data_IF_610067629265
#
_entry.id   IF_610067629265
#
_cell.length_a   1.000
_cell.length_b   1.000
_cell.length_c   1.000
_cell.angle_alpha   90.00
_cell.angle_beta   90.00
_cell.angle_gamma   90.00
#
_symmetry.space_group_name_H-M   'P 1'
#
loop_
_entity.id
_entity.type
_entity.pdbx_description
1 polymer ?
#
# COMPACT_ATOMS: atom_id res chain seq x y z
N UNK A 1 43.10 11.15 77.71
CA UNK A 1 42.89 10.53 76.27
C UNK A 1 42.01 9.14 76.27
N UNK A 2 41.16 9.25 75.84
CA UNK A 2 40.46 8.21 74.80
C UNK A 2 39.80 7.26 75.51
N UNK A 3 38.63 7.34 75.69
CA UNK A 3 37.51 6.05 75.48
C UNK A 3 36.66 6.25 74.70
N UNK A 4 35.84 5.32 74.25
CA UNK A 4 35.10 4.57 73.28
C UNK A 4 34.84 5.37 71.84
N UNK A 5 35.42 5.11 70.75
CA UNK A 5 34.79 5.01 69.61
C UNK A 5 34.99 3.89 68.75
N UNK A 6 34.97 2.37 69.27
CA UNK A 6 35.26 1.49 67.83
C UNK A 6 33.63 0.27 67.49
N UNK A 7 32.86 0.63 67.97
CA UNK A 7 31.71 0.20 67.91
C UNK A 7 30.42 1.02 66.95
N UNK A 8 30.61 2.25 67.19
CA UNK A 8 29.95 3.37 65.65
C UNK A 8 29.98 3.03 64.33
N UNK A 9 31.77 2.81 64.25
CA UNK A 9 32.08 2.88 62.95
C UNK A 9 31.88 1.64 62.06
N UNK A 10 31.73 -0.05 62.88
CA UNK A 10 31.17 -1.15 62.69
C UNK A 10 29.54 -1.28 62.10
N UNK A 11 28.60 -0.46 62.73
CA UNK A 11 27.45 0.15 62.58
C UNK A 11 27.44 0.74 61.55
N UNK A 12 28.07 2.35 61.02
CA UNK A 12 27.85 2.72 59.99
C UNK A 12 28.18 1.98 58.83
N UNK A 13 29.41 0.75 59.15
CA UNK A 13 29.95 0.13 57.66
C UNK A 13 28.49 -0.95 57.67
N UNK A 14 28.29 -1.19 58.03
CA UNK A 14 27.05 -2.45 58.12
C UNK A 14 25.99 -2.01 57.78
N UNK A 15 25.31 -0.80 57.90
CA UNK A 15 24.13 0.15 57.57
C UNK A 15 24.11 -0.02 55.98
N UNK A 16 25.66 0.26 55.56
CA UNK A 16 26.36 0.81 54.03
C UNK A 16 25.83 -0.09 53.26
N UNK A 17 26.17 -1.20 53.44
CA UNK A 17 26.03 -2.45 52.46
C UNK A 17 24.49 -2.90 52.12
N UNK A 18 23.88 -2.55 52.84
CA UNK A 18 22.45 -2.73 52.97
C UNK A 18 21.55 -2.06 51.24
N UNK A 19 21.73 -0.77 50.85
CA UNK A 19 21.76 -0.15 50.23
C UNK A 19 21.96 -0.47 48.57
N UNK A 20 22.24 -1.27 48.45
CA UNK A 20 22.91 -1.66 47.02
C UNK A 20 22.02 -2.49 46.08
N UNK A 21 21.17 -2.98 46.82
CA UNK A 21 19.97 -3.79 45.72
C UNK A 21 18.99 -3.03 45.20
N UNK A 22 19.10 -1.92 44.52
CA UNK A 22 17.58 -1.48 43.35
C UNK A 22 17.42 -2.37 42.35
N UNK A 23 16.24 -3.43 42.59
CA UNK A 23 16.09 -3.95 41.27
C UNK A 23 16.22 -3.31 40.47
N UNK A 24 16.77 -4.37 38.86
CA UNK A 24 16.83 -3.75 37.34
C UNK A 24 15.59 -2.60 37.29
N UNK A 25 15.41 -1.90 37.04
CA UNK A 25 14.21 -1.39 36.48
C UNK A 25 13.79 -2.10 35.30
N UNK A 26 12.18 -2.85 35.07
CA UNK A 26 11.95 -3.60 33.92
C UNK A 26 11.39 -2.56 32.63
N UNK A 27 12.85 -2.32 31.88
CA UNK A 27 12.50 -1.73 30.67
C UNK A 27 11.68 -2.40 29.89
N UNK A 28 10.56 -2.47 29.85
CA UNK A 28 9.28 -2.91 28.83
C UNK A 28 9.28 -1.67 27.27
N UNK A 29 10.30 -2.37 26.38
CA UNK A 29 9.69 -1.32 25.00
C UNK A 29 8.32 -1.83 24.74
N UNK A 30 7.43 -0.75 25.29
CA UNK A 30 6.26 -0.65 24.29
C UNK A 30 6.54 -0.47 22.93
N UNK A 31 6.16 -1.18 22.39
CA UNK A 31 5.51 -0.34 20.79
C UNK A 31 5.02 1.18 20.84
N UNK A 32 5.28 1.66 20.13
CA UNK A 32 3.83 3.26 20.32
C UNK A 32 3.26 2.67 19.28
N UNK A 33 1.83 2.45 19.66
CA UNK A 33 0.86 2.40 18.62
C UNK A 33 1.30 3.67 17.20
N UNK A 34 1.68 3.25 16.55
CA UNK A 34 1.34 4.10 15.37
C UNK A 34 -0.17 4.38 14.96
N UNK A 35 -1.00 5.80 15.10
CA UNK A 35 -1.92 6.00 14.57
C UNK A 35 -1.85 5.71 13.37
N UNK A 36 -2.37 4.50 12.55
CA UNK A 36 -2.36 4.21 11.03
C UNK A 36 -3.53 5.22 11.07
N UNK A 37 -3.33 6.52 10.45
CA UNK A 37 -3.57 7.63 9.75
C UNK A 37 -3.96 6.81 8.09
N UNK A 38 -5.65 7.07 7.54
CA UNK A 38 -5.84 6.60 6.61
C UNK A 38 -4.97 6.77 5.62
N UNK A 39 -4.04 5.87 5.11
CA UNK A 39 -3.27 6.20 3.92
C UNK A 39 -4.17 6.56 2.82
N UNK A 40 -5.29 6.37 2.56
CA UNK A 40 -6.04 6.41 1.87
C UNK A 40 -6.22 7.60 1.44
N UNK A 41 -5.77 8.22 0.12
CA UNK A 41 -6.78 9.64 -0.48
C UNK A 41 -7.99 9.59 -0.15
N UNK A 42 -8.68 10.34 0.86
CA UNK A 42 -9.91 10.39 1.08
C UNK A 42 -10.92 10.25 -0.02
N UNK A 43 -11.02 9.07 -0.63
CA UNK A 43 -11.55 9.18 -2.20
C UNK A 43 -12.80 8.89 -2.11
N UNK A 44 -14.22 10.34 -1.78
CA UNK A 44 -15.25 9.75 -1.82
C UNK A 44 -16.22 10.17 -2.58
N UNK A 45 -15.61 10.46 -4.17
CA UNK A 45 -16.65 10.89 -5.62
C UNK A 45 -16.04 10.39 -6.37
N UNK A 46 -17.24 9.09 -6.86
CA UNK A 46 -17.41 8.69 -7.88
C UNK A 46 -16.85 9.23 -8.91
N UNK A 47 -16.10 8.85 -10.10
CA UNK A 47 -15.84 9.29 -10.88
C UNK A 47 -17.09 9.09 -12.40
N UNK A 48 -17.27 10.34 -13.21
CA UNK A 48 -18.23 9.81 -14.17
C UNK A 48 -17.41 8.69 -15.16
N UNK A 49 -18.53 8.28 -16.16
CA UNK A 49 -17.96 7.24 -16.82
C UNK A 49 -16.67 8.40 -17.83
N UNK A 50 -17.30 9.04 -18.72
CA UNK A 50 -16.30 9.85 -19.33
C UNK A 50 -14.68 9.75 -18.68
N UNK A 51 -14.78 10.36 -17.19
CA UNK A 51 -13.34 10.08 -16.46
C UNK A 51 -12.68 9.54 -15.88
N UNK A 52 -13.69 8.43 -15.71
CA UNK A 52 -13.13 7.19 -15.65
C UNK A 52 -12.23 6.39 -16.89
N UNK A 53 -13.27 6.44 -18.39
CA UNK A 53 -12.57 5.97 -19.12
C UNK A 53 -11.43 6.76 -19.44
N UNK A 54 -11.65 8.24 -19.27
CA UNK A 54 -10.47 9.28 -20.22
C UNK A 54 -9.06 8.58 -19.14
N UNK A 55 -9.19 8.81 -17.98
CA UNK A 55 -8.09 8.18 -16.77
C UNK A 55 -7.80 7.24 -17.12
N UNK A 56 -8.66 5.97 -17.33
CA UNK A 56 -8.35 4.43 -17.87
C UNK A 56 -7.19 4.22 -18.87
N UNK A 57 -7.60 5.19 -19.75
CA UNK A 57 -7.14 5.30 -21.46
C UNK A 57 -5.46 6.11 -21.12
N UNK A 58 -5.39 7.05 -20.54
CA UNK A 58 -4.05 7.55 -20.06
C UNK A 58 -3.47 6.94 -19.13
N UNK A 59 -3.71 5.95 -18.07
CA UNK A 59 -2.95 5.09 -17.44
C UNK A 59 -2.60 3.66 -17.99
N UNK A 60 -3.32 3.40 -18.83
CA UNK A 60 -3.20 2.00 -19.86
C UNK A 60 -1.73 2.57 -21.05
N UNK A 61 -2.47 3.58 -21.65
CA UNK A 61 -1.86 4.26 -23.03
C UNK A 61 -0.94 4.96 -22.78
N UNK A 62 -0.81 5.92 -22.45
CA UNK A 62 -0.06 6.64 -21.47
C UNK A 62 0.06 8.04 -22.84
N UNK A 63 -1.45 8.34 -22.96
CA UNK A 63 -2.04 9.33 -24.12
C UNK A 63 -3.56 9.32 -23.48
N UNK A 64 -3.61 10.45 -24.09
CA UNK A 64 -4.96 11.09 -23.90
C UNK A 64 -6.15 10.32 -25.04
N UNK A 65 -6.83 9.64 -24.64
CA UNK A 65 -8.31 9.51 -25.28
C UNK A 65 -8.80 10.75 -26.46
N UNK A 66 -9.07 10.06 -27.55
CA UNK A 66 -9.68 10.58 -28.27
C UNK A 66 -11.37 10.80 -28.16
N UNK A 67 -12.00 12.41 -29.02
CA UNK A 67 -13.35 12.14 -28.07
C UNK A 67 -14.31 11.55 -29.08
N UNK A 68 -13.85 11.55 -29.84
CA UNK A 68 -14.65 10.32 -31.00
C UNK A 68 -14.96 9.01 -30.65
N UNK A 69 -13.42 8.24 -30.09
CA UNK A 69 -13.74 6.98 -29.28
C UNK A 69 -14.36 7.11 -28.22
N UNK A 70 -13.58 8.00 -27.08
CA UNK A 70 -14.86 8.27 -25.91
C UNK A 70 -16.27 8.12 -26.04
N UNK A 71 -16.84 8.69 -27.08
CA UNK A 71 -18.36 8.59 -27.65
C UNK A 71 -18.65 7.29 -27.90
N UNK A 72 -17.77 6.80 -28.59
CA UNK A 72 -18.34 5.55 -29.00
C UNK A 72 -18.27 4.37 -27.61
N UNK A 73 -17.18 4.21 -26.96
CA UNK A 73 -17.17 3.29 -26.34
C UNK A 73 -18.45 3.62 -25.13
N UNK A 74 -18.60 5.21 -24.68
CA UNK A 74 -19.40 5.71 -23.70
C UNK A 74 -20.88 4.98 -24.51
N UNK A 75 -21.76 4.92 -25.21
CA UNK A 75 -22.44 4.21 -26.31
C UNK A 75 -22.39 2.81 -25.61
N UNK A 76 -21.42 1.93 -25.81
CA UNK A 76 -21.13 0.74 -25.15
C UNK A 76 -21.21 0.67 -23.45
N UNK A 77 -21.32 0.92 -22.79
CA UNK A 77 -21.54 1.42 -21.41
C UNK A 77 -23.04 1.87 -21.49
N UNK A 78 -23.92 2.58 -22.31
CA UNK A 78 -24.79 2.83 -22.03
C UNK A 78 -25.90 1.67 -22.44
N UNK A 79 -25.58 0.56 -23.68
CA UNK A 79 -26.09 -0.46 -23.95
C UNK A 79 -26.19 -1.64 -22.97
N UNK A 80 -25.08 -1.89 -21.88
CA UNK A 80 -25.41 -2.69 -20.90
C UNK A 80 -26.04 -2.82 -19.81
N UNK A 81 -26.48 -1.57 -19.54
CA UNK A 81 -27.08 -1.22 -18.15
C UNK A 81 -26.33 -1.38 -17.16
N UNK A 82 -25.48 -2.16 -16.88
CA UNK A 82 -24.48 -2.77 -15.85
C UNK A 82 -23.46 -1.90 -15.92
N UNK A 83 -23.19 -0.96 -15.37
CA UNK A 83 -21.78 0.03 -15.37
C UNK A 83 -20.34 -1.37 -14.90
N UNK A 84 -20.81 -2.10 -14.25
CA UNK A 84 -19.39 -2.62 -14.04
C UNK A 84 -18.82 -3.57 -14.22
N UNK A 85 -20.21 -4.59 -15.25
CA UNK A 85 -19.90 -5.60 -16.52
C UNK A 85 -19.12 -4.87 -17.75
N UNK A 86 -20.07 -3.92 -17.74
CA UNK A 86 -19.16 -2.53 -18.66
C UNK A 86 -18.08 -2.13 -18.60
N UNK A 87 -17.03 -2.08 -17.66
CA UNK A 87 -15.74 -1.77 -17.00
C UNK A 87 -15.22 -2.90 -16.63
N UNK A 88 -15.28 -3.99 -17.12
CA UNK A 88 -15.08 -5.59 -17.03
C UNK A 88 -14.38 -5.77 -18.59
N UNK A 89 -15.52 -5.51 -18.98
CA UNK A 89 -15.84 -5.58 -20.84
C UNK A 89 -14.29 -4.94 -21.34
N UNK A 90 -14.33 -3.24 -20.92
CA UNK A 90 -13.73 -2.08 -21.41
C UNK A 90 -12.40 -2.82 -21.22
N UNK A 91 -11.93 -2.86 -20.19
CA UNK A 91 -10.77 -3.36 -19.45
C UNK A 91 -9.99 -4.41 -19.89
N UNK A 92 -11.30 -5.58 -20.32
CA UNK A 92 -10.60 -6.95 -20.82
C UNK A 92 -10.06 -6.72 -22.34
N UNK A 93 -10.82 -6.00 -23.52
CA UNK A 93 -10.78 -5.49 -24.50
C UNK A 93 -9.54 -4.55 -24.21
N UNK A 94 -8.98 -3.31 -23.58
CA UNK A 94 -7.94 -2.65 -23.40
C UNK A 94 -6.87 -3.28 -23.52
N UNK A 95 -6.84 -4.82 -22.20
CA UNK A 95 -5.56 -5.48 -22.38
C UNK A 95 -5.28 -6.73 -23.14
N UNK A 96 -6.28 -6.57 -24.36
CA UNK A 96 -5.67 -7.55 -25.86
C UNK A 96 -5.06 -6.70 -26.78
N UNK A 97 -5.33 -4.97 -26.21
CA UNK A 97 -4.66 -4.87 -27.15
C UNK A 97 -2.98 -4.41 -26.98
N UNK A 98 -2.37 -4.34 -28.13
CA UNK A 98 -0.80 -4.61 -27.75
C UNK A 98 0.18 -3.29 -27.76
N UNK A 99 -0.67 -2.11 -27.83
CA UNK A 99 0.23 -0.72 -27.37
C UNK A 99 -0.40 0.05 -25.75
N UNK A 100 -1.49 -1.35 -25.20
CA UNK A 100 -1.45 -1.00 -24.01
C UNK A 100 0.73 -1.44 -23.23
N UNK A 101 0.45 0.03 -22.04
CA UNK A 101 2.24 -0.11 -21.73
C UNK A 101 2.13 -1.12 -20.68
N UNK A 102 1.96 -2.66 -20.96
CA UNK A 102 2.33 -3.09 -19.70
C UNK A 102 4.25 -3.26 -19.72
N UNK A 103 4.32 -3.56 -18.17
CA UNK A 103 5.41 -4.01 -18.01
C UNK A 103 6.10 -5.63 -18.31
N UNK A 104 7.17 -6.37 -18.61
CA UNK A 104 7.39 -7.41 -18.86
C UNK A 104 7.32 -8.25 -17.61
N UNK A 105 6.73 -9.39 -17.99
CA UNK A 105 6.54 -10.05 -16.70
C UNK A 105 7.47 -10.58 -15.53
N UNK A 106 8.69 -10.74 -16.36
CA UNK A 106 10.08 -10.56 -15.43
C UNK A 106 10.64 -9.53 -14.34
N UNK A 107 9.69 -8.47 -14.41
CA UNK A 107 9.98 -7.30 -13.35
C UNK A 107 9.18 -7.94 -12.29
N UNK A 108 8.37 -8.51 -12.21
CA UNK A 108 7.66 -9.17 -11.07
C UNK A 108 8.49 -10.20 -10.29
N UNK A 109 9.47 -10.94 -10.61
CA UNK A 109 10.42 -11.43 -9.94
C UNK A 109 12.04 -10.84 -10.10
N UNK A 110 12.35 -9.66 -11.01
CA UNK A 110 13.44 -8.97 -10.82
C UNK A 110 13.72 -8.17 -9.72
N UNK A 111 12.26 -7.10 -9.96
CA UNK A 111 12.10 -6.18 -8.57
C UNK A 111 10.51 -5.87 -8.82
N UNK A 112 10.30 -6.46 -7.67
CA UNK A 112 8.93 -6.55 -7.23
C UNK A 112 8.18 -5.38 -6.59
N UNK A 113 9.53 -4.71 -6.01
CA UNK A 113 9.11 -3.63 -5.06
C UNK A 113 8.92 -2.34 -6.11
N UNK A 114 9.85 -1.89 -6.80
CA UNK A 114 9.69 -1.21 -8.36
C UNK A 114 8.18 -1.44 -8.78
N UNK A 115 7.42 -2.32 -9.30
CA UNK A 115 6.87 -2.93 -9.83
C UNK A 115 5.29 -2.41 -9.06
N UNK A 116 5.59 -2.72 -7.50
CA UNK A 116 3.92 -2.55 -7.20
C UNK A 116 3.83 -1.16 -6.28
N UNK A 117 4.87 -0.23 -5.91
CA UNK A 117 5.22 1.06 -6.07
C UNK A 117 4.57 1.98 -7.16
N UNK A 118 5.12 1.79 -8.36
CA UNK A 118 4.92 2.21 -9.73
C UNK A 118 3.31 1.74 -10.40
N UNK A 119 2.84 0.81 -9.42
CA UNK A 119 1.34 0.22 -10.00
C UNK A 119 0.52 1.14 -8.96
N UNK A 120 0.55 1.27 -7.69
CA UNK A 120 -0.38 2.15 -6.63
C UNK A 120 -0.12 3.83 -7.49
N UNK A 121 1.46 3.88 -7.22
CA UNK A 121 1.29 5.53 -8.09
C UNK A 121 0.54 5.76 -9.44
N UNK A 122 0.55 4.98 -10.33
CA UNK A 122 -0.04 5.03 -11.72
C UNK A 122 -1.64 5.03 -11.40
N UNK A 123 -2.12 4.24 -10.92
CA UNK A 123 -3.92 3.42 -10.59
C UNK A 123 -4.27 4.78 -9.22
N UNK A 124 -3.78 4.41 -7.96
CA UNK A 124 -3.83 4.78 -7.26
C UNK A 124 -3.86 6.50 -6.30
N UNK A 125 -2.50 6.76 -7.40
CA UNK A 125 -1.70 8.00 -7.25
C UNK A 125 -1.30 8.50 -5.72
N UNK A 126 -0.82 7.18 -5.10
CA UNK A 126 -0.08 6.99 -4.04
C UNK A 126 0.75 5.95 -3.98
N UNK A 127 1.75 5.85 -2.90
CA UNK A 127 2.19 4.76 -2.50
C UNK A 127 1.50 3.83 -1.26
N UNK A 128 1.94 2.42 -2.00
CA UNK A 128 1.14 1.56 -0.63
C UNK A 128 1.83 1.57 0.38
N UNK A 129 0.88 1.49 1.79
CA UNK A 129 1.14 1.40 2.86
C UNK A 129 2.09 0.07 3.37
N UNK A 130 2.53 -0.15 4.43
CA UNK A 130 3.62 -1.30 4.28
C UNK A 130 2.76 -2.66 4.89
N UNK A 131 1.72 -3.00 5.06
CA UNK A 131 1.38 -3.84 5.26
C UNK A 131 0.34 -4.26 3.49
N UNK A 132 0.81 -3.13 2.68
CA UNK A 132 -0.43 -3.23 0.75
C UNK A 132 0.67 -3.89 0.57
N UNK A 133 2.33 -3.75 0.74
CA UNK A 133 2.90 -3.46 -0.11
C UNK A 133 3.65 -5.04 0.58
N UNK A 134 3.75 -5.44 1.83
CA UNK A 134 3.89 -6.83 2.52
C UNK A 134 3.40 -7.87 1.82
N UNK A 135 2.04 -7.35 1.71
CA UNK A 135 0.70 -8.50 0.98
C UNK A 135 1.23 -8.57 -0.43
N UNK A 136 1.15 -7.77 -1.34
CA UNK A 136 1.88 -7.59 -2.63
C UNK A 136 2.70 -8.69 -2.83
N UNK A 137 3.85 -8.00 -2.04
CA UNK A 137 4.84 -8.47 -2.02
C UNK A 137 4.98 -10.31 -2.11
N UNK A 138 4.13 -11.03 -1.17
CA UNK A 138 4.13 -12.25 -0.63
C UNK A 138 3.14 -12.68 -1.64
N UNK A 139 2.42 -11.94 -2.45
CA UNK A 139 1.44 -12.74 -3.68
C UNK A 139 1.73 -12.97 -4.59
N UNK A 140 2.28 -11.91 -5.23
CA UNK A 140 3.62 -12.31 -6.16
C UNK A 140 4.40 -13.38 -6.35
N UNK A 141 5.01 -13.32 -5.26
CA UNK A 141 6.01 -14.54 -4.68
C UNK A 141 5.51 -16.20 -4.53
N UNK A 142 4.07 -16.12 -3.87
CA UNK A 142 3.24 -17.13 -4.11
C UNK A 142 2.52 -17.63 -5.07
N UNK A 143 2.61 -16.26 -5.90
CA UNK A 143 1.54 -17.10 -7.26
C UNK A 143 2.47 -16.50 -8.44
N UNK A 144 2.88 -18.08 -9.18
CA UNK A 144 4.31 -18.23 -10.30
C UNK A 144 3.14 -17.75 -11.51
N UNK A 145 1.60 -18.32 -11.71
CA UNK A 145 0.92 -17.23 -12.80
C UNK A 145 0.63 -15.83 -12.75
N UNK A 146 0.53 -15.59 -12.14
CA UNK A 146 0.40 -13.62 -11.25
C UNK A 146 1.25 -13.05 -12.79
N UNK A 147 0.28 -12.37 -13.66
CA UNK A 147 0.96 -11.43 -14.77
C UNK A 147 0.71 -9.83 -14.37
N UNK A 148 1.41 -8.89 -14.95
CA UNK A 148 1.51 -7.82 -15.08
C UNK A 148 0.13 -7.15 -15.39
N UNK A 149 -0.70 -7.65 -16.70
CA UNK A 149 -1.57 -7.40 -16.68
C UNK A 149 -3.21 -8.33 -16.12
N UNK A 150 -2.89 -9.11 -15.25
CA UNK A 150 -3.72 -9.27 -14.32
C UNK A 150 -3.87 -8.78 -13.23
N UNK A 151 -2.55 -8.20 -12.64
CA UNK A 151 -2.77 -7.01 -11.54
C UNK A 151 -3.87 -6.04 -12.27
N UNK A 152 -2.75 -5.14 -13.34
CA UNK A 152 -2.96 -3.81 -13.62
C UNK A 152 -4.75 -3.84 -13.97
N UNK A 153 -5.16 -4.97 -14.71
CA UNK A 153 -6.82 -5.51 -14.30
C UNK A 153 -7.19 -5.38 -12.89
N UNK A 154 -7.10 -6.13 -12.03
CA UNK A 154 -7.22 -5.90 -10.56
C UNK A 154 -7.57 -4.23 -10.22
N UNK A 155 -6.24 -3.53 -10.57
CA UNK A 155 -6.44 -2.31 -9.82
C UNK A 155 -7.54 -0.84 -10.81
N UNK A 156 -7.68 -1.58 -12.00
CA UNK A 156 -8.31 -0.85 -12.72
C UNK A 156 -9.97 -0.64 -12.47
N UNK A 157 -10.39 -2.19 -12.02
CA UNK A 157 -11.35 -2.46 -11.85
C UNK A 157 -11.63 -2.10 -9.84
N UNK A 158 -10.56 -1.55 -9.27
CA UNK A 158 -10.85 -1.32 -7.93
C UNK A 158 -11.99 -0.58 -7.42
N UNK A 159 -12.31 -0.40 -5.99
CA UNK A 159 -12.92 0.56 -5.86
C UNK A 159 -12.27 2.07 -5.51
N UNK A 160 -11.26 2.03 -5.29
CA UNK A 160 -10.41 2.87 -4.70
C UNK A 160 -10.18 3.42 -6.67
N UNK A 161 -9.71 3.14 -7.51
CA UNK A 161 -9.58 3.47 -8.52
C UNK A 161 -11.18 4.05 -9.07
N UNK A 162 -11.80 3.54 -8.83
CA UNK A 162 -13.06 4.49 -9.26
C UNK A 162 -13.54 5.76 -8.79
N UNK A 163 -12.55 5.85 -7.54
CA UNK A 163 -13.46 7.34 -6.82
C UNK A 163 -12.20 8.17 -7.01
N UNK A 164 -12.21 9.59 -7.11
CA UNK A 164 -11.56 10.65 -6.78
C UNK A 164 -11.38 10.87 -5.25
#
# INVERSE_FOLDING_TARGET
MTCRFPFLLIWVTVVATWTSCLPEPDVTYGLQPLEIGANNANKDRVKSIDQWISILHADLFGEALGSAELFEIKQGFFSIGDQEVAREALVSNFMQNPNVQLPDAGVLISNPDGFINDTYVRFLVRHPTQAEHTWMRNNITSNPNLTPELIYTAFALSEEYLHY
#
